data_IF_295107215178
#
_entry.id   IF_295107215178
#
_cell.length_a   1.000
_cell.length_b   1.000
_cell.length_c   1.000
_cell.angle_alpha   90.00
_cell.angle_beta   90.00
_cell.angle_gamma   90.00
#
_symmetry.space_group_name_H-M   'P 1'
#
loop_
_entity.id
_entity.type
_entity.pdbx_description
1 polymer ?
#
# COMPACT_ATOMS: atom_id res chain seq x y z
N UNK A 1 -12.98 16.39 -8.20
CA UNK A 1 -12.59 15.49 -7.70
C UNK A 1 -13.15 15.95 -6.44
N UNK A 2 -14.12 14.81 -5.50
CA UNK A 2 -14.24 15.40 -4.02
C UNK A 2 -12.84 15.22 -3.35
N UNK A 3 -12.52 15.45 -2.35
CA UNK A 3 -12.00 15.30 -1.29
C UNK A 3 -12.45 13.86 -0.16
N UNK A 4 -11.34 13.41 -0.16
CA UNK A 4 -11.75 11.89 0.74
C UNK A 4 -11.64 12.67 1.57
N UNK A 5 -12.51 11.69 2.92
CA UNK A 5 -13.31 12.33 3.84
C UNK A 5 -12.14 11.90 5.27
N UNK A 6 -11.40 12.50 6.41
CA UNK A 6 -10.68 12.33 7.20
C UNK A 6 -11.09 11.05 7.88
N UNK A 7 -9.99 10.73 8.30
CA UNK A 7 -10.13 8.79 8.80
C UNK A 7 -9.65 7.83 7.89
N UNK A 8 -10.26 7.83 6.41
CA UNK A 8 -10.48 6.93 5.57
C UNK A 8 -8.83 7.15 5.39
N UNK A 9 -7.76 7.87 4.98
CA UNK A 9 -6.67 7.36 4.83
C UNK A 9 -5.50 7.33 6.16
N UNK A 10 -4.47 6.83 6.25
CA UNK A 10 -3.44 6.81 7.51
C UNK A 10 -3.07 8.42 7.73
N UNK A 11 -2.92 8.70 8.99
CA UNK A 11 -2.76 10.11 9.24
C UNK A 11 -1.30 10.78 8.65
N UNK A 12 -0.13 10.12 8.57
CA UNK A 12 1.24 10.53 7.64
C UNK A 12 0.85 10.51 6.18
N UNK A 13 -0.33 9.78 5.58
CA UNK A 13 -0.16 10.02 3.83
C UNK A 13 -0.77 11.10 3.86
N UNK A 14 -0.04 11.50 2.63
CA UNK A 14 -0.25 12.76 1.81
C UNK A 14 -0.97 12.74 0.15
N UNK A 15 -1.69 13.81 -0.21
CA UNK A 15 -1.88 13.99 -1.51
C UNK A 15 -1.30 14.38 -2.54
N UNK A 16 -0.82 13.43 -3.86
CA UNK A 16 0.46 13.94 -4.73
C UNK A 16 -0.33 13.94 -5.59
N UNK A 17 -1.69 13.93 -5.81
CA UNK A 17 -2.37 14.93 -7.40
C UNK A 17 -2.95 13.50 -8.01
N UNK A 18 -3.80 13.67 -8.83
CA UNK A 18 -4.41 12.44 -9.88
C UNK A 18 -3.84 11.78 -11.04
N UNK A 19 -3.58 11.52 -10.78
CA UNK A 19 -3.02 10.83 -12.42
C UNK A 19 -4.40 10.25 -13.21
N UNK A 20 -4.12 10.71 -14.87
CA UNK A 20 -5.41 10.27 -15.38
C UNK A 20 -5.55 8.74 -15.29
N UNK A 21 -6.75 8.27 -15.25
CA UNK A 21 -6.94 6.78 -15.56
C UNK A 21 -6.59 5.91 -14.22
N UNK A 22 -5.67 6.68 -13.66
CA UNK A 22 -5.71 6.22 -12.04
C UNK A 22 -5.74 6.86 -10.74
N UNK A 23 -6.60 7.62 -10.78
CA UNK A 23 -7.23 8.41 -9.51
C UNK A 23 -5.69 8.92 -8.75
N UNK A 24 -6.22 9.52 -7.34
CA UNK A 24 -5.42 10.72 -6.78
C UNK A 24 -4.27 9.01 -5.79
N UNK A 25 -3.39 9.81 -6.25
CA UNK A 25 -2.15 8.77 -4.54
C UNK A 25 -1.85 9.48 -3.80
N UNK A 26 -1.89 8.36 -2.54
CA UNK A 26 -1.58 9.40 -1.26
C UNK A 26 -0.46 8.43 -1.08
N UNK A 27 0.70 9.35 -0.36
CA UNK A 27 2.02 8.63 0.03
C UNK A 27 2.15 8.94 1.59
N UNK A 28 3.38 8.02 2.05
CA UNK A 28 3.92 8.37 3.57
C UNK A 28 4.99 8.93 2.92
N UNK A 29 5.59 10.22 3.00
CA UNK A 29 6.81 11.14 2.74
C UNK A 29 7.72 10.53 3.51
N UNK A 30 7.79 9.82 4.95
CA UNK A 30 8.31 9.11 5.83
C UNK A 30 9.43 7.76 5.18
N UNK A 31 8.26 6.88 4.16
CA UNK A 31 8.94 5.98 3.65
C UNK A 31 10.03 6.13 2.34
N UNK A 32 10.76 4.70 2.16
CA UNK A 32 11.40 5.35 0.91
C UNK A 32 10.35 4.98 -0.23
N UNK A 33 10.93 5.46 -1.47
CA UNK A 33 11.85 6.43 -1.62
C UNK A 33 11.68 7.98 -1.50
N UNK A 34 10.50 8.84 -0.53
CA UNK A 34 10.28 9.82 -0.56
C UNK A 34 10.64 10.66 0.45
N UNK A 35 11.69 9.55 1.79
CA UNK A 35 12.71 10.29 2.52
C UNK A 35 13.65 10.60 1.66
N UNK A 36 13.93 10.15 0.74
CA UNK A 36 15.03 10.76 0.02
C UNK A 36 16.02 9.11 0.46
N UNK A 37 15.96 8.35 0.68
CA UNK A 37 16.38 6.96 0.52
C UNK A 37 16.13 6.38 -0.89
N UNK A 38 16.91 5.12 -1.58
CA UNK A 38 17.09 4.43 -2.83
C UNK A 38 15.10 4.02 -2.65
N UNK A 39 14.80 3.55 -3.61
CA UNK A 39 13.47 2.85 -4.13
C UNK A 39 13.59 1.59 -3.64
N UNK A 40 12.84 0.76 -2.46
CA UNK A 40 13.05 -0.90 -2.38
C UNK A 40 11.76 -1.00 -2.17
N UNK A 41 10.67 -0.83 -1.78
CA UNK A 41 9.76 -0.79 -1.45
C UNK A 41 8.61 0.37 -0.70
N UNK A 42 7.68 0.04 -1.08
CA UNK A 42 6.56 1.54 -0.54
C UNK A 42 5.05 1.04 -0.71
N UNK A 43 3.87 1.69 -0.16
CA UNK A 43 2.61 1.01 0.05
C UNK A 43 1.92 2.63 -0.59
N UNK A 44 1.14 2.68 -1.65
CA UNK A 44 0.57 3.85 -2.01
C UNK A 44 -0.73 3.56 -1.88
N UNK A 45 -2.07 4.58 -0.63
CA UNK A 45 -3.57 4.44 -0.80
C UNK A 45 -3.52 5.32 -2.17
N UNK A 46 -4.84 4.44 -2.45
CA UNK A 46 -5.74 5.59 -3.54
C UNK A 46 -7.16 5.37 -3.78
N UNK A 47 -7.20 7.18 -4.44
CA UNK A 47 -8.43 7.11 -3.81
C UNK A 47 -9.52 7.78 -5.34
N UNK A 48 -10.73 7.79 -5.27
CA UNK A 48 -11.51 8.49 -6.64
C UNK A 48 -12.68 8.77 -5.98
N UNK A 49 -13.35 10.36 -6.67
CA UNK A 49 -14.71 10.72 -6.00
C UNK A 49 -14.70 10.73 -4.65
N UNK A 50 -13.50 10.63 -3.65
CA UNK A 50 -13.68 11.05 -2.27
C UNK A 50 -13.90 9.41 -1.76
N UNK A 51 -13.65 8.28 -2.17
CA UNK A 51 -13.37 7.01 -1.91
C UNK A 51 -12.27 6.39 -1.71
N UNK A 52 -11.45 5.74 -1.03
CA UNK A 52 -10.82 4.72 -1.51
C UNK A 52 -10.68 4.18 -2.09
N UNK A 53 -10.33 3.76 -3.45
CA UNK A 53 -10.30 2.90 -4.29
C UNK A 53 -9.59 1.97 -4.59
N UNK A 54 -8.36 1.60 -3.98
CA UNK A 54 -7.17 0.88 -4.36
C UNK A 54 -6.06 0.91 -2.89
N UNK A 55 -4.99 -0.11 -2.91
CA UNK A 55 -3.71 -0.47 -2.15
C UNK A 55 -2.55 -0.84 -3.87
N UNK A 56 -1.89 -0.06 -3.31
CA UNK A 56 -0.52 -0.26 -4.76
C UNK A 56 0.72 -0.52 -3.81
N UNK A 57 0.82 -2.02 -3.38
CA UNK A 57 2.37 -2.15 -2.91
C UNK A 57 3.33 -2.14 -4.58
N UNK A 58 4.48 -0.74 -4.13
CA UNK A 58 5.15 -1.13 -5.71
C UNK A 58 6.50 -1.46 -4.89
N UNK A 59 7.41 -2.59 -5.19
CA UNK A 59 8.60 -3.03 -5.15
C UNK A 59 9.92 -3.37 -6.27
N UNK A 60 10.99 -2.92 -5.90
CA UNK A 60 11.40 -3.08 -6.75
C UNK A 60 12.41 -4.42 -6.81
N UNK A 61 12.49 -5.05 -8.17
CA UNK A 61 13.14 -6.26 -8.19
C UNK A 61 14.45 -6.86 -7.61
N UNK A 62 15.14 -5.43 -7.21
CA UNK A 62 16.53 -5.86 -7.16
C UNK A 62 16.32 -6.25 -5.12
N UNK A 63 15.20 -5.14 -4.83
CA UNK A 63 15.16 -5.60 -3.28
C UNK A 63 14.34 -6.95 -3.12
N UNK A 64 13.01 -7.23 -3.80
CA UNK A 64 12.79 -9.10 -4.13
C UNK A 64 14.13 -10.07 -4.35
N UNK A 65 14.93 -9.50 -4.86
CA UNK A 65 16.36 -10.98 -5.56
C UNK A 65 17.30 -10.91 -4.16
N UNK A 66 16.86 -9.49 -3.36
CA UNK A 66 18.20 -9.80 -2.00
C UNK A 66 17.31 -10.27 -1.08
N UNK A 67 15.94 -9.68 -0.53
CA UNK A 67 15.47 -10.58 0.75
C UNK A 67 13.96 -11.45 -0.16
N UNK A 68 14.77 -12.21 -0.29
CA UNK A 68 14.00 -13.41 -0.78
C UNK A 68 12.50 -13.62 -0.04
N UNK A 69 12.11 -13.34 0.99
CA UNK A 69 11.08 -13.40 1.76
C UNK A 69 10.96 -11.78 2.74
N UNK A 70 9.53 -11.71 2.42
CA UNK A 70 9.42 -10.03 3.66
C UNK A 70 8.03 -9.57 3.83
N UNK A 71 7.77 -9.16 4.81
CA UNK A 71 6.26 -8.71 5.15
C UNK A 71 6.48 -7.33 5.55
N UNK A 72 5.48 -6.24 5.44
CA UNK A 72 5.84 -5.00 5.98
C UNK A 72 4.03 -4.45 5.95
N UNK A 73 4.09 -4.01 7.32
CA UNK A 73 2.50 -4.07 7.92
C UNK A 73 2.04 -2.38 6.88
N UNK A 74 0.84 -2.76 6.52
CA UNK A 74 0.05 -1.53 5.97
C UNK A 74 -0.27 -0.51 7.21
N UNK A 75 -0.02 0.57 6.99
CA UNK A 75 -0.64 1.72 7.99
C UNK A 75 -2.48 1.59 7.53
N UNK A 76 -3.39 1.38 8.81
CA UNK A 76 -4.45 1.11 8.88
C UNK A 76 -5.27 2.74 9.04
N UNK A 77 -6.86 3.22 8.00
CA UNK A 77 -7.21 4.34 8.38
C UNK A 77 -8.14 3.92 9.86
N UNK A 78 -8.57 5.18 10.12
CA UNK A 78 -9.02 5.08 11.78
C UNK A 78 -10.72 4.64 11.04
N UNK A 79 -10.81 4.96 10.04
CA UNK A 79 -11.76 4.23 9.36
C UNK A 79 -12.31 3.59 8.46
N UNK A 80 -13.27 2.65 7.96
CA UNK A 80 -13.37 2.34 7.08
C UNK A 80 -14.37 2.07 5.92
N UNK A 81 -14.11 2.05 4.49
CA UNK A 81 -15.73 2.42 3.36
C UNK A 81 -16.76 1.51 4.54
N UNK A 82 -16.63 0.27 4.56
CA UNK A 82 -17.88 -0.66 4.76
C UNK A 82 -17.30 -1.54 6.32
N UNK A 83 -18.48 -1.68 7.06
CA UNK A 83 -18.64 -2.87 7.73
C UNK A 83 -18.67 -3.88 7.84
N UNK A 84 -18.22 -4.95 8.36
CA UNK A 84 -18.39 -6.34 7.78
C UNK A 84 -17.22 -6.87 7.41
N UNK A 85 -16.14 -5.90 6.19
CA UNK A 85 -15.44 -6.59 5.31
C UNK A 85 -14.13 -7.23 6.01
N UNK A 86 -13.77 -7.57 4.89
CA UNK A 86 -11.67 -7.41 5.54
C UNK A 86 -10.76 -6.57 4.65
N UNK A 87 -9.98 -5.38 5.56
CA UNK A 87 -8.98 -5.48 4.72
C UNK A 87 -7.63 -5.56 5.34
N UNK A 88 -6.87 -5.79 4.43
CA UNK A 88 -5.09 -6.32 4.44
C UNK A 88 -4.59 -5.25 5.43
N UNK A 89 -3.65 -5.72 6.38
CA UNK A 89 -3.03 -5.51 7.99
C UNK A 89 -1.57 -5.58 6.87
N UNK A 90 -1.17 -6.48 6.41
CA UNK A 90 0.17 -6.48 5.79
C UNK A 90 -0.05 -6.56 4.24
N UNK A 91 1.56 -6.83 3.47
CA UNK A 91 2.01 -6.55 2.40
C UNK A 91 3.60 -7.27 2.14
N UNK A 92 3.61 -8.42 1.30
CA UNK A 92 5.29 -9.27 1.10
C UNK A 92 5.27 -9.94 -0.23
N UNK A 93 6.41 -10.46 0.12
CA UNK A 93 7.15 -11.15 -1.18
C UNK A 93 7.67 -12.42 -0.32
N UNK A 94 7.05 -13.90 -1.20
CA UNK A 94 7.62 -14.84 0.02
C UNK A 94 8.43 -15.63 -1.46
N UNK A 95 9.72 -16.22 -1.58
CA UNK A 95 10.34 -17.20 -2.26
C UNK A 95 9.95 -18.35 -2.37
N UNK A 96 9.44 -19.33 -3.03
CA UNK A 96 9.13 -20.70 -2.91
C UNK A 96 10.35 -20.83 -3.70
N UNK A 97 11.75 -21.14 -3.12
CA UNK A 97 12.66 -22.12 -3.73
C UNK A 97 12.43 -23.55 -4.15
N UNK A 98 11.64 -24.67 -4.05
CA UNK A 98 11.03 -25.57 -4.61
C UNK A 98 10.98 -25.48 -5.89
N UNK A 99 10.03 -24.07 -6.35
CA UNK A 99 9.40 -23.99 -7.59
C UNK A 99 9.95 -22.54 -8.00
N UNK A 100 11.19 -22.24 -7.46
CA UNK A 100 12.01 -20.94 -7.71
C UNK A 100 11.06 -19.85 -8.31
N UNK A 101 9.89 -19.67 -7.36
CA UNK A 101 9.08 -18.48 -7.75
C UNK A 101 8.53 -17.38 -6.74
N UNK A 102 8.41 -16.22 -7.23
CA UNK A 102 8.00 -15.34 -6.02
C UNK A 102 6.43 -15.50 -6.12
N UNK A 103 6.30 -15.03 -4.74
CA UNK A 103 4.82 -14.49 -4.70
C UNK A 103 4.58 -13.65 -3.53
N UNK A 104 4.01 -12.43 -4.41
CA UNK A 104 3.61 -11.15 -4.05
C UNK A 104 2.42 -11.05 -3.41
N UNK A 105 1.49 -10.96 -2.44
CA UNK A 105 0.83 -11.28 -1.53
C UNK A 105 0.56 -9.81 -0.96
N UNK A 106 -0.81 -9.56 -0.33
CA UNK A 106 -1.57 -9.03 0.83
C UNK A 106 -1.82 -10.02 1.63
N UNK A 107 -2.09 -9.56 2.83
CA UNK A 107 -2.87 -10.54 3.65
C UNK A 107 -2.48 -9.57 5.14
N UNK A 108 -3.13 -10.46 6.25
CA UNK A 108 -3.74 -10.13 8.40
C UNK A 108 -4.78 -9.41 7.91
N UNK A 109 -5.27 -10.08 7.25
CA UNK A 109 -6.92 -9.42 6.88
C UNK A 109 -7.85 -8.91 8.50
N UNK A 110 -8.38 -7.29 8.88
CA UNK A 110 -8.54 -6.96 9.55
C UNK A 110 -9.78 -7.10 9.50
N UNK A 111 -11.04 -7.67 10.24
CA UNK A 111 -12.52 -7.06 9.94
C UNK A 111 -12.89 -6.07 10.59
N UNK A 112 -13.69 -5.54 10.06
CA UNK A 112 -13.74 -4.03 10.42
C UNK A 112 -15.42 -4.47 10.85
#
# INVERSE_FOLDING_TARGET
>A
MKPVAEGYIPAPYINIGGVPQMGAHWIDPTESPFNGEAFTSVLIYGSYDGEVTFLEPMITKAFIQQEKTFQLPILQPDRFPETGKYYPTIYGVEYDAARKQYRLYVGGFLRN
#
